data_IF_606460882260
#
_entry.id   IF_606460882260
#
_cell.length_a   1.000
_cell.length_b   1.000
_cell.length_c   1.000
_cell.angle_alpha   90.00
_cell.angle_beta   90.00
_cell.angle_gamma   90.00
#
_symmetry.space_group_name_H-M   'P 1'
#
loop_
_entity.id
_entity.type
_entity.pdbx_description
1 polymer ?
#
# COMPACT_ATOMS: atom_id res chain seq x y z
N UNK A 1 3.23 6.68 -20.98
CA UNK A 1 3.04 5.98 -19.44
C UNK A 1 3.99 6.87 -18.41
N UNK A 2 3.58 7.77 -17.87
CA UNK A 2 4.23 8.89 -17.12
C UNK A 2 3.55 8.26 -15.33
N UNK A 3 3.41 7.41 -14.69
CA UNK A 3 2.45 7.10 -13.49
C UNK A 3 3.64 6.48 -12.71
N UNK A 4 4.19 6.40 -11.46
CA UNK A 4 4.79 5.91 -10.77
C UNK A 4 4.03 4.88 -10.07
N UNK A 5 4.84 3.70 -9.51
CA UNK A 5 4.23 3.09 -8.46
C UNK A 5 5.49 2.97 -7.36
N UNK A 6 5.31 4.19 -5.80
CA UNK A 6 5.57 3.65 -4.80
C UNK A 6 4.78 3.37 -3.50
N UNK A 7 5.79 2.09 -3.15
CA UNK A 7 5.68 0.96 -1.67
C UNK A 7 6.35 1.78 -0.54
N UNK A 8 5.12 1.77 0.56
CA UNK A 8 6.20 1.77 1.58
C UNK A 8 6.66 0.32 1.76
N UNK A 9 7.82 0.59 3.20
CA UNK A 9 8.12 -0.84 3.50
C UNK A 9 7.66 -1.17 4.88
N UNK A 10 6.46 -2.26 4.96
CA UNK A 10 6.02 -2.96 5.76
C UNK A 10 7.26 -3.25 7.07
N UNK A 11 7.18 -3.07 8.15
CA UNK A 11 5.88 -2.53 8.55
C UNK A 11 6.32 -0.85 8.98
N UNK A 12 4.65 -0.09 8.35
CA UNK A 12 4.78 0.87 8.93
C UNK A 12 5.80 2.13 8.54
N UNK A 13 6.60 2.18 7.69
CA UNK A 13 7.85 2.97 7.22
C UNK A 13 7.18 3.18 5.94
N UNK A 14 8.09 4.99 5.42
CA UNK A 14 8.03 5.32 4.34
C UNK A 14 9.96 5.12 4.19
N UNK A 15 10.15 5.05 3.42
CA UNK A 15 11.69 5.30 3.16
C UNK A 15 12.31 6.82 2.79
N UNK A 16 12.92 7.32 2.63
CA UNK A 16 13.40 8.61 2.26
C UNK A 16 13.58 8.55 0.75
N UNK A 17 14.11 6.97 0.24
CA UNK A 17 13.90 7.12 -1.18
C UNK A 17 12.66 6.93 -1.99
N UNK A 18 11.50 6.58 -1.07
CA UNK A 18 10.19 6.53 -1.61
C UNK A 18 9.21 7.76 -1.45
N UNK A 19 10.03 8.50 0.13
CA UNK A 19 9.31 10.16 0.07
C UNK A 19 9.71 11.39 -0.97
N UNK A 20 10.94 11.24 -1.26
CA UNK A 20 11.19 11.97 -2.32
C UNK A 20 10.55 11.34 -3.91
N UNK A 21 10.37 10.07 -3.97
CA UNK A 21 9.81 10.16 -5.15
C UNK A 21 8.35 10.76 -4.86
N UNK A 22 7.68 10.79 -4.25
CA UNK A 22 6.14 11.07 -3.81
C UNK A 22 5.78 12.14 -4.10
N UNK A 23 7.30 13.14 -3.60
CA UNK A 23 7.37 14.55 -3.36
C UNK A 23 7.67 14.71 -4.70
N UNK A 24 8.32 14.13 -5.77
CA UNK A 24 9.05 14.52 -6.96
C UNK A 24 7.87 14.26 -7.77
N UNK A 25 6.95 13.31 -7.83
CA UNK A 25 5.82 12.88 -9.07
C UNK A 25 4.80 13.83 -8.18
N UNK A 26 4.76 14.70 -7.42
CA UNK A 26 3.07 15.07 -6.46
C UNK A 26 3.70 17.04 -7.32
N UNK A 27 5.03 17.14 -6.82
CA UNK A 27 5.43 18.57 -7.85
C UNK A 27 5.09 18.31 -9.08
N UNK A 28 5.42 17.69 -9.94
CA UNK A 28 5.25 17.75 -11.55
C UNK A 28 3.16 17.11 -11.72
N UNK A 29 2.52 17.05 -10.40
CA UNK A 29 1.12 16.70 -10.98
C UNK A 29 1.23 15.67 -11.82
N UNK A 30 1.58 14.45 -11.70
CA UNK A 30 2.06 13.31 -11.89
C UNK A 30 1.50 12.12 -11.34
N UNK A 31 0.60 11.32 -11.80
CA UNK A 31 -0.50 10.34 -11.03
C UNK A 31 0.55 9.59 -10.64
N UNK A 32 -0.19 8.59 -9.48
CA UNK A 32 0.92 7.64 -8.70
C UNK A 32 0.06 6.49 -7.92
N UNK A 33 0.32 5.21 -8.06
CA UNK A 33 0.24 4.06 -7.60
C UNK A 33 0.48 4.22 -6.02
N UNK A 34 0.16 4.53 -4.96
CA UNK A 34 0.58 4.61 -3.88
C UNK A 34 -0.02 2.86 -3.32
N UNK A 35 0.90 2.02 -3.03
CA UNK A 35 0.38 0.21 -2.81
C UNK A 35 1.24 0.06 -1.75
N UNK A 36 0.82 -1.16 -0.55
CA UNK A 36 1.03 -1.62 0.41
C UNK A 36 1.24 -2.91 -0.05
N UNK A 37 2.47 -3.62 0.32
CA UNK A 37 2.66 -4.74 0.24
C UNK A 37 2.77 -5.69 1.89
N UNK A 38 2.14 -5.48 2.36
CA UNK A 38 2.09 -5.78 3.88
C UNK A 38 1.79 -7.64 3.82
N UNK A 39 2.32 -8.33 4.67
CA UNK A 39 2.44 -9.84 4.45
C UNK A 39 1.89 -10.20 6.04
N UNK A 40 1.24 -10.81 6.23
CA UNK A 40 -0.24 -11.60 7.46
C UNK A 40 1.02 -12.54 7.91
N UNK A 41 1.36 -11.97 9.01
CA UNK A 41 2.54 -13.27 9.67
C UNK A 41 3.73 -13.35 9.48
N UNK A 42 4.49 -11.93 8.72
CA UNK A 42 5.95 -11.75 7.93
C UNK A 42 5.87 -10.44 8.40
N UNK A 43 5.24 -9.58 7.55
CA UNK A 43 5.52 -7.96 7.67
C UNK A 43 4.40 -7.20 8.22
N UNK A 44 3.00 -8.17 8.99
CA UNK A 44 2.18 -7.07 9.35
C UNK A 44 1.55 -8.16 10.19
N UNK A 45 0.42 -7.95 11.02
CA UNK A 45 0.18 -8.98 12.08
C UNK A 45 -0.62 -10.17 11.53
N UNK A 46 -0.60 -11.66 11.68
CA UNK A 46 -1.44 -12.61 11.36
C UNK A 46 -2.31 -12.44 10.96
N UNK A 47 -3.34 -11.62 11.84
CA UNK A 47 -4.60 -11.78 11.59
C UNK A 47 -4.95 -10.79 10.72
N UNK A 48 -5.85 -11.32 9.31
CA UNK A 48 -6.33 -10.43 8.18
C UNK A 48 -6.62 -9.14 8.73
N UNK A 49 -7.71 -8.87 9.69
CA UNK A 49 -7.71 -7.72 10.14
C UNK A 49 -6.85 -6.65 10.52
N UNK A 50 -5.96 -7.47 10.84
CA UNK A 50 -4.59 -6.52 11.90
C UNK A 50 -3.78 -6.18 10.61
N UNK A 51 -3.76 -6.96 9.43
CA UNK A 51 -3.01 -6.84 8.26
C UNK A 51 -3.37 -5.48 7.50
N UNK A 52 -4.95 -5.47 7.29
CA UNK A 52 -5.83 -4.27 6.34
C UNK A 52 -5.50 -3.08 7.06
N UNK A 53 -5.54 -2.91 8.70
CA UNK A 53 -4.83 -1.96 8.98
C UNK A 53 -3.90 -1.65 9.10
N UNK A 54 -2.92 -2.18 9.00
CA UNK A 54 -1.45 -1.86 8.69
C UNK A 54 -0.91 -1.42 7.12
N UNK A 55 -1.64 -1.87 6.03
CA UNK A 55 -1.62 -1.62 4.81
C UNK A 55 -2.41 -0.33 4.52
N UNK A 56 -3.73 -0.29 5.12
CA UNK A 56 -4.18 1.43 5.22
C UNK A 56 -3.54 2.48 5.66
N UNK A 57 -2.54 2.30 6.77
CA UNK A 57 -2.42 3.20 7.46
C UNK A 57 -0.82 3.58 6.46
N UNK A 58 -0.70 2.63 5.78
CA UNK A 58 0.96 2.74 4.68
C UNK A 58 0.45 3.49 3.46
N UNK A 59 -0.89 2.88 2.77
CA UNK A 59 -1.32 3.67 1.56
C UNK A 59 -1.93 4.88 2.12
N UNK A 60 -2.71 5.24 3.46
CA UNK A 60 -2.97 6.33 3.46
C UNK A 60 -1.72 7.45 4.21
N UNK A 61 -0.30 6.96 4.19
CA UNK A 61 0.57 7.67 4.81
C UNK A 61 1.39 8.61 3.18
N UNK A 62 1.21 7.53 2.49
CA UNK A 62 1.54 8.12 0.87
C UNK A 62 0.72 9.27 0.18
N UNK A 63 -0.44 8.89 0.15
CA UNK A 63 -1.66 9.75 -0.26
C UNK A 63 -1.06 11.10 0.51
N UNK A 64 -1.36 11.51 1.95
CA UNK A 64 -1.11 12.11 2.58
C UNK A 64 -0.19 12.83 2.25
N UNK A 65 1.06 12.26 2.48
CA UNK A 65 2.47 13.13 1.58
C UNK A 65 2.18 13.56 0.08
N UNK A 66 2.01 12.71 -0.29
CA UNK A 66 1.18 13.14 -2.22
C UNK A 66 0.50 14.73 -1.88
N UNK A 67 -0.26 14.91 -1.53
CA UNK A 67 -1.46 15.91 -0.96
C UNK A 67 -0.89 17.10 -0.35
N UNK A 68 -0.18 16.91 0.85
CA UNK A 68 0.38 17.79 0.76
C UNK A 68 1.29 18.54 -0.16
N UNK A 69 2.26 17.62 -0.50
CA UNK A 69 3.32 18.29 -1.61
C UNK A 69 2.31 18.83 -2.81
N UNK A 70 1.58 18.82 -3.38
CA UNK A 70 0.41 19.23 -3.99
C UNK A 70 -1.01 19.08 -4.28
N UNK A 71 -1.91 19.58 -3.91
CA UNK A 71 -3.25 19.08 -3.46
C UNK A 71 -3.73 19.06 -5.05
N UNK A 72 -4.79 17.72 -5.41
CA UNK A 72 -5.64 16.95 -6.38
C UNK A 72 -4.43 16.43 -7.10
N UNK A 73 -2.93 16.36 -6.71
CA UNK A 73 -2.23 15.20 -7.16
C UNK A 73 -2.96 14.01 -7.79
N UNK A 74 -3.12 13.40 -8.28
CA UNK A 74 -4.03 11.96 -8.78
C UNK A 74 -3.41 10.68 -8.39
N UNK A 75 -3.79 10.15 -6.96
CA UNK A 75 -3.35 8.84 -6.18
C UNK A 75 -4.17 7.71 -6.71
N UNK A 76 -4.04 6.49 -7.27
CA UNK A 76 -4.37 5.40 -7.12
C UNK A 76 -4.21 4.52 -5.53
N UNK A 77 -5.12 3.90 -4.92
CA UNK A 77 -4.85 3.64 -3.90
C UNK A 77 -4.36 1.91 -4.16
N UNK A 78 -3.50 1.53 -3.86
CA UNK A 78 -3.39 0.08 -4.37
C UNK A 78 -2.85 -0.97 -3.57
N UNK A 79 -2.90 -2.10 -3.83
CA UNK A 79 -2.28 -3.72 -2.99
C UNK A 79 -1.49 -4.49 -3.58
N UNK A 80 -0.69 -5.14 -2.82
CA UNK A 80 0.14 -6.29 -3.03
C UNK A 80 0.47 -7.13 -1.48
N UNK A 81 -0.80 -6.92 -0.87
CA UNK A 81 -0.78 -7.73 0.45
C UNK A 81 -1.18 -8.78 0.31
N UNK A 82 -0.54 -9.79 0.99
CA UNK A 82 -0.69 -11.24 1.27
C UNK A 82 -0.62 -12.02 2.22
N UNK A 83 -0.81 -12.85 2.62
CA UNK A 83 -0.07 -13.74 3.94
C UNK A 83 0.77 -14.69 3.37
N UNK A 84 2.01 -14.80 4.00
CA UNK A 84 2.58 -15.54 4.44
C UNK A 84 2.56 -17.16 5.03
N UNK A 85 2.93 -17.97 3.86
CA UNK A 85 3.10 -19.53 4.24
C UNK A 85 4.08 -20.06 5.07
N UNK A 86 3.32 -20.06 6.73
CA UNK A 86 4.63 -20.49 7.43
C UNK A 86 5.37 -21.55 7.27
N UNK A 87 4.74 -22.72 6.53
CA UNK A 87 5.74 -23.57 6.35
C UNK A 87 7.00 -23.69 5.31
N UNK A 88 6.88 -23.30 4.30
CA UNK A 88 7.98 -22.35 3.52
C UNK A 88 8.45 -20.89 3.25
N UNK A 89 8.03 -20.59 4.61
CA UNK A 89 8.34 -19.32 4.72
C UNK A 89 8.13 -18.27 3.59
N UNK A 90 7.39 -18.66 2.57
CA UNK A 90 6.93 -17.75 1.07
C UNK A 90 5.31 -16.81 1.19
N UNK A 91 5.94 -15.94 0.19
CA UNK A 91 4.63 -15.35 0.65
C UNK A 91 3.93 -16.16 -0.51
N UNK A 92 2.54 -16.43 -0.14
CA UNK A 92 1.80 -17.02 -1.23
C UNK A 92 0.58 -15.95 -1.85
N UNK A 93 0.47 -16.31 -3.06
CA UNK A 93 -0.72 -15.19 -4.07
C UNK A 93 -1.48 -16.09 -4.46
N UNK A 94 -1.63 -17.21 -4.39
CA UNK A 94 -3.15 -18.31 -4.42
C UNK A 94 -3.72 -18.65 -3.95
N UNK A 95 -4.07 -18.23 -2.55
CA UNK A 95 -4.62 -18.45 -1.27
C UNK A 95 -6.04 -17.72 -1.17
N UNK A 96 -6.83 -18.31 -0.40
CA UNK A 96 -8.27 -17.71 0.04
C UNK A 96 -7.80 -16.03 0.46
N UNK A 97 -6.91 -16.30 1.39
CA UNK A 97 -6.89 -14.96 2.18
C UNK A 97 -6.10 -13.85 1.14
N UNK A 98 -5.58 -14.02 0.23
CA UNK A 98 -5.57 -13.09 -1.02
C UNK A 98 -6.94 -12.50 -1.29
N UNK A 99 -7.61 -13.67 -1.63
CA UNK A 99 -8.93 -12.92 -2.45
C UNK A 99 -9.97 -12.00 -1.15
N UNK A 100 -9.81 -12.36 0.06
CA UNK A 100 -10.23 -11.48 0.94
C UNK A 100 -9.51 -10.04 1.34
N UNK A 101 -8.27 -10.48 1.26
CA UNK A 101 -7.75 -8.98 1.22
C UNK A 101 -8.05 -8.06 0.06
N UNK A 102 -8.34 -8.84 -1.21
CA UNK A 102 -8.34 -8.08 -1.95
C UNK A 102 -10.08 -7.40 -1.88
N UNK A 103 -10.67 -8.50 -1.95
CA UNK A 103 -12.22 -7.36 -1.56
C UNK A 103 -12.17 -6.59 -0.75
N UNK A 104 -11.70 -6.81 0.48
CA UNK A 104 -11.72 -5.80 1.43
C UNK A 104 -11.06 -4.09 1.29
N UNK A 105 -9.45 -4.66 0.33
CA UNK A 105 -8.82 -3.67 -0.26
C UNK A 105 -9.63 -2.87 -0.93
N UNK A 106 -10.19 -3.27 -1.70
CA UNK A 106 -11.45 -2.19 -2.95
C UNK A 106 -12.30 -1.40 -1.82
N UNK A 107 -12.92 -2.15 -0.76
CA UNK A 107 -14.03 -1.48 0.32
C UNK A 107 -13.09 -0.39 0.75
N UNK A 108 -12.23 -0.34 1.08
CA UNK A 108 -11.61 0.34 2.14
C UNK A 108 -10.93 1.71 0.87
N UNK A 109 -10.56 1.52 -0.10
CA UNK A 109 -10.60 2.25 -1.30
C UNK A 109 -11.42 2.86 -1.55
N UNK A 110 -12.93 2.33 -1.88
CA UNK A 110 -14.10 3.32 -1.73
C UNK A 110 -14.86 4.06 -0.94
N UNK A 111 -14.37 3.81 0.21
CA UNK A 111 -14.20 4.98 1.28
C UNK A 111 -13.56 5.97 1.83
N UNK A 112 -12.11 6.42 1.23
CA UNK A 112 -11.41 6.68 1.65
C UNK A 112 -10.98 8.50 0.33
N UNK A 113 -11.33 8.09 -0.84
CA UNK A 113 -11.14 8.27 -2.32
C UNK A 113 -12.57 9.13 -2.44
#
# INVERSE_FOLDING_TARGET
MTSATVCPQSPLSLSEETCEAIITYAKHGLPMNILSMAMAGGTAPVTLAGTLVTHNAEVLSGIVLSQLTNKGTPNVYGSSTTIMDLRSASATIGCPELGMLSADVCKLAGSVL
#
